data_IF_821652959674
#
_entry.id   IF_821652959674
#
_cell.length_a   1.000
_cell.length_b   1.000
_cell.length_c   1.000
_cell.angle_alpha   90.00
_cell.angle_beta   90.00
_cell.angle_gamma   90.00
#
_symmetry.space_group_name_H-M   'P 1'
#
loop_
_entity.id
_entity.type
_entity.pdbx_description
1 polymer ?
#
# COMPACT_ATOMS: atom_id res chain seq x y z
N UNK A 1 -28.36 59.17 -73.99
CA UNK A 1 -28.02 58.31 -73.45
C UNK A 1 -27.10 59.46 -72.07
N UNK A 2 -26.14 60.57 -72.54
CA UNK A 2 -25.55 61.02 -71.66
C UNK A 2 -25.97 62.40 -70.68
N UNK A 3 -27.24 62.77 -70.93
CA UNK A 3 -27.91 63.12 -69.69
C UNK A 3 -28.44 62.65 -68.82
N UNK A 4 -29.14 61.01 -68.87
CA UNK A 4 -29.41 60.51 -68.04
C UNK A 4 -27.69 59.84 -67.00
N UNK A 5 -27.02 59.59 -67.87
CA UNK A 5 -25.40 59.28 -66.92
C UNK A 5 -25.17 61.09 -66.41
N UNK A 6 -25.15 61.86 -66.43
CA UNK A 6 -24.87 63.09 -66.00
C UNK A 6 -26.05 63.12 -64.66
N UNK A 7 -27.24 62.84 -64.71
CA UNK A 7 -28.15 63.06 -63.74
C UNK A 7 -28.00 61.88 -62.69
N UNK A 8 -27.55 60.39 -63.50
CA UNK A 8 -27.41 59.79 -62.53
C UNK A 8 -25.75 60.01 -61.66
N UNK A 9 -25.27 60.28 -61.95
CA UNK A 9 -23.83 61.22 -61.42
C UNK A 9 -23.91 62.02 -60.27
N UNK A 10 -25.00 63.32 -60.33
CA UNK A 10 -25.40 64.13 -59.95
C UNK A 10 -26.02 63.80 -58.34
N UNK A 11 -26.67 62.50 -58.69
CA UNK A 11 -27.54 61.92 -57.88
C UNK A 11 -26.64 61.56 -56.67
N UNK A 12 -25.62 60.28 -57.06
CA UNK A 12 -24.72 59.74 -56.78
C UNK A 12 -23.75 60.56 -55.87
N UNK A 13 -23.16 61.69 -56.52
CA UNK A 13 -22.71 62.76 -55.85
C UNK A 13 -23.09 63.44 -54.51
N UNK A 14 -24.27 63.98 -54.81
CA UNK A 14 -25.15 63.91 -53.47
C UNK A 14 -25.27 62.94 -52.48
N UNK A 15 -25.77 61.96 -52.95
CA UNK A 15 -25.44 60.39 -51.57
C UNK A 15 -24.20 59.92 -51.12
N UNK A 16 -23.24 60.54 -51.35
CA UNK A 16 -21.70 59.89 -51.15
C UNK A 16 -21.67 60.61 -49.56
N UNK A 17 -21.94 61.77 -49.29
CA UNK A 17 -21.91 62.49 -48.00
C UNK A 17 -22.66 61.30 -46.93
N UNK A 18 -24.14 61.51 -47.44
CA UNK A 18 -25.22 60.17 -46.87
C UNK A 18 -24.69 59.19 -46.38
N UNK A 19 -23.93 58.04 -47.48
CA UNK A 19 -23.35 57.27 -47.14
C UNK A 19 -21.67 57.41 -46.08
N UNK A 20 -21.40 58.15 -46.50
CA UNK A 20 -20.03 58.35 -45.47
C UNK A 20 -20.31 58.36 -44.17
N UNK A 21 -21.49 59.26 -43.83
CA UNK A 21 -22.27 59.85 -42.83
C UNK A 21 -23.15 58.09 -42.22
N UNK A 22 -23.47 57.64 -42.58
CA UNK A 22 -24.03 55.86 -42.36
C UNK A 22 -23.05 54.92 -41.67
N UNK A 23 -21.92 54.71 -42.60
CA UNK A 23 -20.87 54.14 -42.61
C UNK A 23 -20.29 54.55 -41.21
N UNK A 24 -19.95 55.94 -40.82
CA UNK A 24 -19.09 56.43 -39.82
C UNK A 24 -19.87 56.29 -38.46
N UNK A 25 -21.29 56.30 -38.76
CA UNK A 25 -22.12 56.25 -37.55
C UNK A 25 -22.34 54.71 -37.35
N UNK A 26 -22.07 53.66 -38.30
CA UNK A 26 -22.56 52.35 -38.02
C UNK A 26 -21.33 51.82 -37.38
N UNK A 27 -20.07 52.36 -37.73
CA UNK A 27 -18.90 52.11 -37.18
C UNK A 27 -18.60 52.80 -35.54
N UNK A 28 -19.58 54.15 -35.22
CA UNK A 28 -19.05 54.56 -34.09
C UNK A 28 -20.17 53.80 -33.40
N UNK A 29 -21.52 53.50 -33.55
CA UNK A 29 -22.06 52.55 -32.91
C UNK A 29 -21.78 51.43 -32.28
N UNK A 30 -20.81 50.22 -33.64
CA UNK A 30 -20.47 49.21 -33.19
C UNK A 30 -19.72 49.30 -31.69
N UNK A 31 -18.72 50.22 -31.83
CA UNK A 31 -17.53 50.71 -31.03
C UNK A 31 -17.69 51.37 -30.00
N UNK A 32 -19.28 52.41 -29.87
CA UNK A 32 -19.32 52.73 -28.45
C UNK A 32 -20.66 52.10 -27.98
N UNK A 33 -21.39 51.42 -28.31
CA UNK A 33 -22.70 51.04 -27.83
C UNK A 33 -23.03 49.28 -27.81
N UNK A 34 -22.56 48.85 -29.40
CA UNK A 34 -22.46 46.93 -29.33
C UNK A 34 -21.43 46.41 -28.59
N UNK A 35 -20.53 46.43 -28.85
CA UNK A 35 -18.99 46.46 -28.06
C UNK A 35 -19.20 46.34 -26.40
N UNK A 36 -19.70 47.27 -25.68
CA UNK A 36 -19.68 47.48 -24.58
C UNK A 36 -20.93 46.24 -23.86
N UNK A 37 -22.08 46.64 -24.58
CA UNK A 37 -23.14 45.88 -24.04
C UNK A 37 -23.18 44.35 -24.46
N UNK A 38 -22.22 43.92 -25.62
CA UNK A 38 -21.62 42.64 -26.03
C UNK A 38 -20.42 42.20 -24.52
N UNK A 39 -19.91 42.64 -24.02
CA UNK A 39 -19.17 42.60 -22.93
C UNK A 39 -20.05 42.17 -22.12
N UNK A 40 -20.70 43.56 -21.50
CA UNK A 40 -21.52 42.98 -19.87
C UNK A 40 -22.84 41.89 -19.83
N UNK A 41 -23.42 41.56 -21.24
CA UNK A 41 -23.88 40.35 -21.51
C UNK A 41 -22.89 38.71 -21.25
N UNK A 42 -21.84 39.09 -21.81
CA UNK A 42 -20.50 38.32 -21.46
C UNK A 42 -20.13 37.94 -20.15
N UNK A 43 -19.96 39.17 -19.56
CA UNK A 43 -19.76 38.94 -17.95
C UNK A 43 -20.52 38.45 -17.53
N UNK A 44 -22.13 38.79 -17.55
CA UNK A 44 -23.54 38.40 -17.00
C UNK A 44 -23.21 36.70 -16.81
N UNK A 45 -23.54 37.02 -18.37
CA UNK A 45 -23.52 34.70 -18.25
C UNK A 45 -22.04 34.54 -17.97
N UNK A 46 -20.96 34.66 -17.72
CA UNK A 46 -19.81 33.84 -17.25
C UNK A 46 -20.02 34.13 -15.91
N UNK A 47 -20.30 35.21 -15.12
CA UNK A 47 -20.82 35.12 -13.65
C UNK A 47 -21.96 34.63 -13.11
N UNK A 48 -23.07 33.44 -14.51
CA UNK A 48 -24.01 32.91 -13.72
C UNK A 48 -23.68 31.59 -14.10
N UNK A 49 -23.58 31.34 -15.71
CA UNK A 49 -23.49 29.94 -16.19
C UNK A 49 -21.89 29.43 -15.56
N UNK A 50 -21.05 30.24 -16.29
CA UNK A 50 -19.47 29.81 -15.69
C UNK A 50 -19.57 29.52 -14.24
N UNK A 51 -19.88 30.39 -13.63
CA UNK A 51 -20.14 29.86 -12.17
C UNK A 51 -20.12 28.50 -11.59
N UNK A 52 -21.92 28.21 -12.69
CA UNK A 52 -22.61 27.42 -12.09
C UNK A 52 -21.64 25.98 -12.47
N UNK A 53 -21.07 26.17 -13.81
CA UNK A 53 -20.20 24.75 -14.88
C UNK A 53 -18.70 25.08 -13.59
N UNK A 54 -18.56 26.14 -13.16
CA UNK A 54 -17.04 26.07 -11.90
C UNK A 54 -17.75 25.34 -10.90
N UNK A 55 -18.43 25.18 -10.60
CA UNK A 55 -19.36 24.57 -9.34
C UNK A 55 -19.62 22.93 -9.66
N UNK A 56 -20.21 22.91 -10.66
CA UNK A 56 -20.29 21.27 -11.02
C UNK A 56 -18.65 20.72 -11.28
N UNK A 57 -17.76 21.64 -12.03
CA UNK A 57 -16.36 20.66 -12.79
C UNK A 57 -15.98 20.54 -10.69
N UNK A 58 -15.79 21.63 -9.75
CA UNK A 58 -15.00 21.13 -8.74
C UNK A 58 -16.02 20.15 -7.95
N UNK A 59 -17.00 20.31 -7.99
CA UNK A 59 -18.33 18.75 -6.94
C UNK A 59 -17.69 17.49 -7.78
N UNK A 60 -17.86 17.83 -9.65
CA UNK A 60 -16.99 16.42 -9.86
C UNK A 60 -15.48 16.04 -9.54
N UNK A 61 -15.28 16.90 -9.62
CA UNK A 61 -13.47 16.39 -9.01
C UNK A 61 -12.94 16.06 -7.66
N UNK A 62 -13.96 16.80 -6.45
CA UNK A 62 -14.23 16.16 -5.28
C UNK A 62 -14.84 14.91 -5.59
N UNK A 63 -15.73 14.73 -6.08
CA UNK A 63 -16.55 13.80 -6.27
C UNK A 63 -15.02 12.14 -6.59
N UNK A 64 -14.42 12.53 -7.70
CA UNK A 64 -13.51 11.94 -8.20
C UNK A 64 -12.59 11.51 -7.35
N UNK A 65 -11.69 12.50 -6.34
CA UNK A 65 -11.29 12.25 -6.17
C UNK A 65 -11.36 11.61 -4.43
N UNK A 66 -12.55 11.77 -3.87
CA UNK A 66 -13.15 11.19 -2.57
C UNK A 66 -13.19 9.24 -3.48
N UNK A 67 -13.50 9.29 -4.24
CA UNK A 67 -13.85 7.88 -4.81
C UNK A 67 -12.35 7.27 -4.85
N UNK A 68 -11.56 8.13 -5.07
CA UNK A 68 -10.08 7.22 -5.20
C UNK A 68 -9.29 7.06 -3.87
N UNK A 69 -9.95 8.15 -3.17
CA UNK A 69 -9.05 7.88 -2.00
C UNK A 69 -10.09 6.82 -1.38
N UNK A 70 -10.97 6.66 -1.18
CA UNK A 70 -11.92 5.43 -0.65
C UNK A 70 -11.13 4.50 -1.00
N UNK A 71 -10.83 3.92 -2.57
CA UNK A 71 -10.48 3.05 -3.02
C UNK A 71 -9.00 3.02 -2.79
N UNK A 72 -8.32 3.68 -2.62
CA UNK A 72 -7.05 3.66 -1.95
C UNK A 72 -6.97 3.03 -0.46
N UNK A 73 -8.10 3.38 0.14
CA UNK A 73 -8.51 3.12 1.54
C UNK A 73 -9.08 1.42 1.97
N UNK A 74 -10.06 1.02 0.53
CA UNK A 74 -10.03 -0.42 0.73
C UNK A 74 -8.96 -1.15 0.56
N UNK A 75 -8.22 -0.70 -0.52
CA UNK A 75 -6.74 -1.42 -1.29
C UNK A 75 -5.91 -1.41 0.03
N UNK A 76 -5.43 -0.56 0.85
CA UNK A 76 -4.20 -0.91 1.71
C UNK A 76 -5.11 -1.66 3.31
N UNK A 77 -6.66 -1.24 3.20
CA UNK A 77 -6.81 -2.35 4.12
C UNK A 77 -7.02 -3.63 3.83
N UNK A 78 -7.17 -4.17 2.14
CA UNK A 78 -6.91 -5.50 1.90
C UNK A 78 -5.42 -6.06 2.12
N UNK A 79 -4.91 -4.91 1.93
CA UNK A 79 -3.15 -5.29 1.66
C UNK A 79 -2.95 -5.57 3.30
N UNK A 80 -3.14 -5.25 4.47
CA UNK A 80 -3.17 -4.75 5.48
C UNK A 80 -3.56 -6.45 6.17
N UNK A 81 -4.94 -6.51 5.71
CA UNK A 81 -5.26 -7.90 5.76
C UNK A 81 -4.46 -9.54 5.40
N UNK A 82 -3.79 -9.10 4.46
CA UNK A 82 -3.03 -10.18 3.54
C UNK A 82 -2.10 -10.16 3.96
N UNK A 83 -1.40 -9.02 4.55
CA UNK A 83 0.11 -8.97 5.39
C UNK A 83 -0.39 -9.38 6.66
N UNK A 84 -0.97 -9.52 7.55
CA UNK A 84 -1.46 -10.00 8.93
C UNK A 84 -1.74 -11.57 8.52
N UNK A 85 -2.38 -12.11 7.89
CA UNK A 85 -2.71 -13.33 7.44
C UNK A 85 -1.85 -14.57 7.26
N UNK A 86 -0.71 -13.59 5.97
CA UNK A 86 0.72 -13.88 5.66
C UNK A 86 1.76 -13.97 7.02
N UNK A 87 2.08 -13.10 7.87
CA UNK A 87 2.30 -12.68 9.38
C UNK A 87 2.32 -14.13 10.16
N UNK A 88 0.73 -14.68 10.20
CA UNK A 88 0.31 -15.34 11.25
C UNK A 88 0.73 -16.68 10.93
N UNK A 89 0.61 -17.30 9.34
CA UNK A 89 0.96 -18.75 9.00
C UNK A 89 2.41 -18.26 9.14
N UNK A 90 3.22 -17.46 8.71
CA UNK A 90 4.92 -17.52 8.69
C UNK A 90 4.86 -18.08 10.76
N UNK A 91 4.22 -16.96 11.63
CA UNK A 91 4.52 -17.27 12.88
C UNK A 91 3.99 -18.38 13.46
N UNK A 92 3.06 -19.01 12.38
CA UNK A 92 2.66 -20.42 13.42
C UNK A 92 3.79 -21.66 12.85
N UNK A 93 4.43 -21.32 11.32
CA UNK A 93 5.24 -22.42 10.78
C UNK A 93 6.68 -22.78 11.59
N UNK A 94 7.15 -21.29 11.96
CA UNK A 94 8.37 -20.96 13.20
C UNK A 94 7.98 -21.66 14.32
N UNK A 95 6.72 -21.31 15.42
CA UNK A 95 6.45 -21.98 16.79
C UNK A 95 6.48 -23.51 15.88
N UNK A 96 5.89 -23.87 14.93
CA UNK A 96 5.82 -25.49 14.94
C UNK A 96 6.99 -26.42 15.19
N UNK A 97 7.91 -25.37 13.91
CA UNK A 97 9.18 -25.89 13.80
C UNK A 97 10.06 -25.98 14.74
N UNK A 98 9.88 -24.58 15.97
CA UNK A 98 10.80 -24.39 17.22
C UNK A 98 10.28 -25.71 17.78
N UNK A 99 9.01 -26.28 17.90
CA UNK A 99 9.23 -27.02 19.03
C UNK A 99 9.17 -28.17 18.53
N UNK A 100 9.46 -28.52 17.15
CA UNK A 100 9.63 -30.16 16.76
C UNK A 100 11.31 -30.06 16.96
N UNK A 101 11.96 -29.29 16.33
CA UNK A 101 13.56 -28.91 17.00
C UNK A 101 13.54 -29.17 18.72
N UNK A 102 12.85 -28.54 19.65
CA UNK A 102 12.93 -28.54 20.69
C UNK A 102 12.71 -29.73 21.04
N UNK A 103 11.60 -30.95 20.85
CA UNK A 103 11.07 -31.93 20.94
C UNK A 103 12.48 -33.46 20.42
N UNK A 104 12.50 -32.79 19.22
CA UNK A 104 13.76 -33.64 19.06
C UNK A 104 15.27 -33.51 19.05
N UNK A 105 15.83 -32.62 20.06
CA UNK A 105 16.59 -32.40 20.83
C UNK A 105 16.54 -33.25 22.28
N UNK A 106 15.49 -32.71 22.77
CA UNK A 106 14.83 -33.28 24.30
C UNK A 106 14.99 -34.94 24.05
N UNK A 107 14.56 -35.40 23.25
CA UNK A 107 14.65 -37.28 22.47
C UNK A 107 16.39 -36.73 22.70
N UNK A 108 17.15 -36.50 21.92
CA UNK A 108 18.22 -36.53 21.80
C UNK A 108 18.85 -36.51 23.21
N UNK A 109 18.73 -35.74 24.20
CA UNK A 109 19.05 -35.94 25.50
C UNK A 109 18.95 -37.03 26.22
N UNK A 110 17.73 -37.23 26.34
CA UNK A 110 16.98 -38.19 27.08
C UNK A 110 17.72 -39.59 26.41
N UNK A 111 17.70 -40.10 25.03
CA UNK A 111 18.63 -41.16 24.81
C UNK A 111 19.95 -41.22 24.72
N UNK A 112 21.10 -40.16 25.23
CA UNK A 112 22.05 -39.78 25.67
C UNK A 112 22.43 -39.90 27.25
N UNK A 113 21.58 -39.14 27.86
CA UNK A 113 21.02 -39.76 29.43
C UNK A 113 21.31 -41.53 29.19
N UNK A 114 20.03 -41.76 29.03
CA UNK A 114 19.89 -43.86 29.03
C UNK A 114 21.21 -44.03 28.45
N UNK A 115 21.99 -43.92 27.75
CA UNK A 115 23.34 -44.28 27.21
C UNK A 115 24.09 -44.48 28.12
N UNK A 116 24.57 -42.76 28.85
CA UNK A 116 25.41 -42.75 29.93
C UNK A 116 25.17 -43.65 30.99
N UNK A 117 23.73 -43.84 31.34
CA UNK A 117 23.35 -44.65 32.87
C UNK A 117 23.59 -45.91 32.51
N UNK A 118 23.38 -46.52 31.72
CA UNK A 118 23.59 -48.05 31.26
C UNK A 118 25.01 -48.22 31.08
N UNK A 119 26.02 -47.23 30.35
CA UNK A 119 27.30 -47.49 30.56
C UNK A 119 27.68 -47.01 32.49
N UNK A 120 27.17 -46.02 32.41
CA UNK A 120 27.34 -46.17 34.40
C UNK A 120 27.42 -47.58 35.23
N UNK A 121 26.11 -48.44 34.88
CA UNK A 121 25.76 -49.22 35.70
C UNK A 121 26.54 -50.39 35.18
N UNK A 122 27.01 -50.54 33.84
CA UNK A 122 28.01 -51.49 33.62
C UNK A 122 29.18 -51.33 34.48
N UNK A 123 29.94 -50.31 34.74
CA UNK A 123 30.88 -50.02 34.94
C UNK A 123 31.30 -50.08 36.88
N UNK A 124 29.89 -49.85 37.17
CA UNK A 124 29.39 -50.03 38.64
C UNK A 124 29.34 -51.50 39.19
N UNK A 125 28.48 -52.27 38.25
CA UNK A 125 28.42 -53.99 38.20
C UNK A 125 30.20 -54.46 38.24
N UNK A 126 30.86 -53.72 37.22
CA UNK A 126 31.98 -54.52 37.22
C UNK A 126 33.17 -54.31 38.31
N UNK A 127 33.14 -53.10 38.48
CA UNK A 127 33.23 -53.05 40.40
C UNK A 127 33.05 -53.11 41.32
N UNK A 128 31.73 -53.73 41.47
CA UNK A 128 31.09 -54.50 42.81
C UNK A 128 31.44 -55.95 42.51
N UNK A 129 31.62 -56.38 41.37
CA UNK A 129 32.11 -57.76 40.97
C UNK A 129 33.83 -57.84 41.79
N UNK A 130 34.60 -57.56 41.13
CA UNK A 130 36.00 -57.11 41.45
C UNK A 130 36.07 -56.80 42.94
N UNK A 131 35.31 -55.96 43.79
CA UNK A 131 35.14 -55.95 45.06
C UNK A 131 34.80 -57.13 45.56
N UNK A 132 33.94 -57.50 45.38
CA UNK A 132 33.23 -59.14 45.91
C UNK A 132 34.72 -60.08 46.00
N UNK A 133 35.08 -60.44 44.61
CA UNK A 133 36.40 -61.26 44.69
C UNK A 133 37.59 -61.10 45.41
N UNK A 134 37.02 -59.90 45.88
CA UNK A 134 38.13 -59.36 46.77
C UNK A 134 38.10 -59.71 47.97
N UNK A 135 37.13 -59.11 48.61
CA UNK A 135 36.30 -59.64 49.64
C UNK A 135 35.90 -61.13 49.94
N UNK A 136 35.86 -62.07 48.66
CA UNK A 136 35.84 -63.51 49.05
C UNK A 136 37.32 -63.98 49.47
N UNK A 137 38.36 -63.62 48.63
CA UNK A 137 39.72 -63.71 48.98
C UNK A 137 39.99 -63.56 50.15
N UNK A 138 39.94 -62.30 50.65
CA UNK A 138 39.86 -62.14 52.21
C UNK A 138 39.44 -62.94 53.63
N UNK A 139 38.38 -63.47 53.20
CA UNK A 139 36.94 -64.25 53.92
C UNK A 139 38.52 -65.29 53.79
N UNK A 140 38.38 -66.20 52.38
CA UNK A 140 39.09 -67.48 52.58
C UNK A 140 40.32 -67.69 53.36
N UNK A 141 41.24 -66.40 53.26
CA UNK A 141 42.13 -66.75 53.83
C UNK A 141 42.01 -66.53 55.33
N UNK A 142 41.12 -65.78 55.59
CA UNK A 142 41.05 -65.78 57.38
C UNK A 142 40.37 -66.80 57.90
N UNK A 143 39.90 -67.99 57.10
CA UNK A 143 39.22 -68.78 57.34
C UNK A 143 40.70 -69.91 57.22
N UNK A 144 41.60 -69.92 56.47
CA UNK A 144 42.40 -70.59 56.07
C UNK A 144 43.46 -70.64 57.65
N UNK A 145 44.05 -69.35 57.17
CA UNK A 145 44.59 -68.86 58.40
C UNK A 145 44.18 -69.27 60.41
N UNK A 146 42.87 -69.25 60.55
CA UNK A 146 42.19 -69.89 61.42
C UNK A 146 41.81 -71.07 61.74
N UNK A 147 42.72 -72.22 60.55
CA UNK A 147 42.87 -73.57 60.86
C UNK A 147 43.78 -74.36 60.68
N UNK A 148 45.38 -73.35 61.00
CA UNK A 148 46.29 -73.22 61.16
C UNK A 148 47.16 -73.41 62.72
N UNK A 149 46.29 -73.25 63.50
CA UNK A 149 46.38 -72.97 65.03
C UNK A 149 45.84 -74.48 65.80
#
# INVERSE_FOLDING_TARGET
MEATLNALGGILLRALPTFFLVLFLHFYLKKMFFQPLERVLAERRAATEGAREAAEASLAKAGALAAQYEDALRAARAEIGKQNEDLRQKLQQEQAQAIEAARAQARAAVEAARAEIAREAEAARAGLRAESETLAMQIANRILAGRAA
#
